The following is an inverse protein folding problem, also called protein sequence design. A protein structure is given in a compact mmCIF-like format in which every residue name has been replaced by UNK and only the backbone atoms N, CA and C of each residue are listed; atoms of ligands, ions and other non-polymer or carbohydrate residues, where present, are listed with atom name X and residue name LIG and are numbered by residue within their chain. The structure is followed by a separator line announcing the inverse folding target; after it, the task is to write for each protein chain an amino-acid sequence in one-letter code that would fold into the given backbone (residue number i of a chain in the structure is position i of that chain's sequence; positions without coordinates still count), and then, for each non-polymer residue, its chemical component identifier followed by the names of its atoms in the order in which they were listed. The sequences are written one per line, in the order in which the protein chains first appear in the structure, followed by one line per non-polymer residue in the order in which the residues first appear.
data_IF_547773200813
#
_entry.id   IF_547773200813
#
_cell.length_a   1.000
_cell.length_b   1.000
_cell.length_c   1.000
_cell.angle_alpha   90.00
_cell.angle_beta   90.00
_cell.angle_gamma   90.00
#
_symmetry.space_group_name_H-M   'P 1'
#
loop_
_entity.id
_entity.type
_entity.pdbx_description
1 polymer ?
#
# COMPACT_ATOMS: atom_id res chain seq x y z
N UNK A 1 4.71 21.22 -28.18
CA UNK A 1 4.76 19.65 -27.48
C UNK A 1 5.31 19.19 -28.55
N UNK A 2 6.27 18.40 -27.92
CA UNK A 2 7.60 17.59 -28.82
C UNK A 2 6.48 16.21 -28.61
N UNK A 3 6.03 15.53 -29.95
CA UNK A 3 5.68 14.18 -29.94
C UNK A 3 6.82 13.22 -29.79
N UNK A 4 6.99 12.58 -28.49
CA UNK A 4 7.56 11.67 -28.33
C UNK A 4 6.73 10.87 -29.40
N UNK A 5 8.22 9.65 -30.02
CA UNK A 5 7.68 8.98 -31.20
C UNK A 5 7.26 7.37 -30.09
N UNK A 6 6.26 6.94 -30.73
CA UNK A 6 5.66 5.82 -30.11
C UNK A 6 6.86 4.38 -30.05
N UNK A 7 7.88 4.82 -30.42
CA UNK A 7 9.30 3.46 -30.06
C UNK A 7 9.58 4.10 -28.42
N UNK A 8 9.76 5.27 -28.45
CA UNK A 8 10.10 5.72 -27.30
C UNK A 8 8.85 5.87 -26.06
N UNK A 9 8.07 5.66 -26.42
CA UNK A 9 6.91 5.36 -25.45
C UNK A 9 7.15 3.89 -25.13
N UNK A 10 7.21 2.85 -26.42
CA UNK A 10 7.46 1.69 -25.72
C UNK A 10 8.56 0.66 -24.98
N UNK A 11 9.40 1.43 -25.19
CA UNK A 11 11.00 1.63 -24.23
C UNK A 11 10.15 2.15 -22.87
N UNK A 12 9.77 3.48 -22.90
CA UNK A 12 9.55 3.50 -21.69
C UNK A 12 8.60 2.18 -20.46
N UNK A 13 7.76 1.76 -21.39
CA UNK A 13 6.82 1.00 -20.63
C UNK A 13 7.40 -0.22 -20.73
N UNK A 14 8.17 -0.74 -21.42
CA UNK A 14 8.88 -1.44 -21.01
C UNK A 14 9.96 -2.37 -20.03
N UNK A 15 10.85 -0.57 -20.01
CA UNK A 15 11.81 -0.52 -18.93
C UNK A 15 11.13 -0.24 -17.42
N UNK A 16 9.89 0.17 -17.30
CA UNK A 16 8.85 0.18 -16.11
C UNK A 16 8.31 -0.97 -15.42
N UNK A 17 8.31 -2.09 -16.60
CA UNK A 17 7.34 -3.68 -16.32
C UNK A 17 8.75 -4.32 -16.05
N UNK A 18 9.77 -4.05 -16.59
CA UNK A 18 11.27 -5.24 -15.95
C UNK A 18 11.66 -4.37 -14.72
N UNK A 19 11.07 -3.22 -14.21
CA UNK A 19 11.63 -2.69 -13.18
C UNK A 19 11.01 -3.23 -11.80
N UNK A 20 9.37 -2.90 -11.84
CA UNK A 20 8.53 -3.84 -11.44
C UNK A 20 8.72 -5.35 -11.15
N UNK A 21 9.36 -5.54 -12.48
CA UNK A 21 9.61 -7.30 -12.15
C UNK A 21 10.96 -7.24 -11.58
N UNK A 22 11.65 -6.83 -11.83
CA UNK A 22 13.30 -6.71 -10.73
C UNK A 22 12.55 -6.69 -9.14
N UNK A 23 11.97 -5.68 -9.11
CA UNK A 23 11.24 -5.19 -7.53
C UNK A 23 10.75 -6.43 -6.65
N UNK A 24 9.73 -7.31 -7.39
CA UNK A 24 8.85 -7.98 -7.13
C UNK A 24 9.86 -9.54 -6.31
N UNK A 25 11.25 -9.42 -7.27
CA UNK A 25 12.27 -10.57 -7.24
C UNK A 25 12.50 -10.05 -5.80
N UNK A 26 13.51 -8.96 -5.67
CA UNK A 26 13.52 -8.48 -4.75
C UNK A 26 12.92 -8.61 -3.31
N UNK A 27 11.48 -8.20 -3.18
CA UNK A 27 10.57 -8.45 -2.14
C UNK A 27 10.66 -9.68 -1.73
N UNK A 28 10.86 -11.01 -2.85
CA UNK A 28 10.50 -12.34 -2.68
C UNK A 28 12.05 -12.47 -1.91
N UNK A 29 12.88 -12.64 -2.50
CA UNK A 29 13.90 -12.63 -1.87
C UNK A 29 14.28 -12.07 -0.29
N UNK A 30 13.72 -11.18 -0.11
CA UNK A 30 13.74 -10.68 1.26
C UNK A 30 12.67 -11.38 2.18
N UNK A 31 11.59 -11.85 1.51
CA UNK A 31 10.59 -12.72 2.79
C UNK A 31 11.84 -14.08 3.17
N UNK A 32 12.54 -14.79 2.46
CA UNK A 32 12.90 -16.12 2.69
C UNK A 32 13.86 -15.46 3.91
N UNK A 33 14.69 -14.73 4.05
CA UNK A 33 15.38 -14.01 5.56
C UNK A 33 14.95 -13.88 6.45
N UNK A 34 15.67 -14.25 7.52
CA UNK A 34 15.25 -13.95 8.77
C UNK A 34 14.27 -12.63 9.51
N UNK A 35 13.31 -12.74 10.31
CA UNK A 35 12.63 -12.33 10.62
C UNK A 35 13.62 -11.47 11.94
N UNK A 36 13.11 -10.16 11.79
CA UNK A 36 13.64 -9.43 13.12
C UNK A 36 12.76 -9.70 14.34
N UNK A 37 13.32 -9.99 15.74
CA UNK A 37 12.55 -10.03 17.04
C UNK A 37 11.98 -8.95 17.13
N UNK A 38 10.63 -9.43 17.92
CA UNK A 38 10.31 -7.89 18.70
C UNK A 38 11.03 -6.78 19.41
N UNK A 39 11.75 -7.44 20.11
CA UNK A 39 12.95 -6.47 20.83
C UNK A 39 13.71 -5.97 19.80
N UNK A 40 14.16 -6.11 18.85
CA UNK A 40 14.83 -5.62 17.64
C UNK A 40 14.11 -4.68 17.27
N UNK A 41 12.68 -4.64 16.62
CA UNK A 41 11.32 -4.19 16.18
C UNK A 41 11.18 -2.79 17.42
N UNK A 42 10.93 -3.15 18.58
CA UNK A 42 10.61 -2.28 19.65
C UNK A 42 11.77 -1.31 19.60
N UNK A 43 13.43 -1.60 19.60
CA UNK A 43 14.30 -1.04 19.88
C UNK A 43 14.66 -0.01 18.30
N UNK A 44 14.23 -0.18 17.26
CA UNK A 44 14.22 0.50 16.31
C UNK A 44 13.09 1.53 16.31
N UNK A 45 11.82 0.86 16.69
CA UNK A 45 10.69 1.98 16.87
C UNK A 45 11.61 3.42 17.96
N UNK A 46 11.71 2.78 18.88
CA UNK A 46 12.16 4.12 19.90
C UNK A 46 13.71 4.43 19.29
N UNK A 47 14.46 4.22 18.58
CA UNK A 47 15.14 4.94 17.71
C UNK A 47 14.92 5.73 16.79
N UNK A 48 13.64 5.21 15.98
CA UNK A 48 13.48 6.19 15.29
C UNK A 48 12.60 7.04 16.10
N UNK A 49 11.32 7.01 17.02
CA UNK A 49 10.74 7.99 17.91
C UNK A 49 12.01 9.14 18.47
N UNK A 50 13.04 8.84 19.05
CA UNK A 50 14.04 9.64 19.52
C UNK A 50 14.60 10.47 18.11
N UNK A 51 14.70 9.88 17.15
CA UNK A 51 15.62 10.90 15.98
C UNK A 51 14.46 12.01 15.55
N UNK A 52 13.10 11.21 14.70
CA UNK A 52 11.91 11.65 14.53
C UNK A 52 10.67 12.40 15.40
N UNK A 53 11.38 13.34 16.47
CA UNK A 53 9.92 13.70 17.60
C UNK A 53 9.18 14.64 16.39
N UNK A 54 8.60 15.45 17.14
CA UNK A 54 7.59 16.26 16.32
C UNK A 54 8.17 17.39 15.44
N UNK A 55 9.63 17.50 15.08
CA UNK A 55 10.24 18.10 14.60
C UNK A 55 10.85 17.42 13.48
N UNK A 56 10.40 16.31 13.42
CA UNK A 56 10.96 15.11 12.11
C UNK A 56 10.72 15.54 10.89
N UNK A 57 11.36 15.68 9.59
CA UNK A 57 11.16 15.64 8.12
C UNK A 57 10.46 14.57 7.72
N UNK A 58 9.97 14.73 6.97
CA UNK A 58 8.80 13.74 6.13
C UNK A 58 9.95 12.78 5.29
N UNK A 59 10.90 13.46 4.38
CA UNK A 59 12.12 13.14 3.39
C UNK A 59 12.91 11.95 4.32
N UNK A 60 13.45 12.48 5.43
CA UNK A 60 14.47 12.05 6.12
C UNK A 60 13.73 10.72 7.03
N UNK A 61 12.31 10.34 6.95
CA UNK A 61 11.95 9.50 7.98
C UNK A 61 11.71 8.57 7.34
N UNK A 62 11.09 8.81 5.91
CA UNK A 62 11.06 7.87 4.79
C UNK A 62 12.55 7.57 4.46
N UNK A 63 13.53 7.92 4.08
CA UNK A 63 14.90 7.40 3.82
C UNK A 63 14.89 6.52 4.62
N UNK A 64 14.62 7.02 6.42
CA UNK A 64 15.44 6.15 7.53
C UNK A 64 14.67 4.94 7.21
N UNK A 65 13.40 5.02 6.98
CA UNK A 65 12.19 3.78 7.10
C UNK A 65 12.82 2.96 5.74
N UNK A 66 12.84 3.38 5.17
CA UNK A 66 13.72 2.84 3.54
C UNK A 66 14.84 1.84 3.78
N UNK A 67 15.99 2.97 4.89
CA UNK A 67 17.23 1.88 4.98
C UNK A 67 16.65 0.85 6.07
N UNK A 68 15.66 0.81 6.79
CA UNK A 68 15.78 -0.08 8.23
C UNK A 68 15.09 -1.42 7.93
N UNK A 69 14.13 -0.83 6.76
CA UNK A 69 13.00 -1.83 7.34
C UNK A 69 12.65 -2.06 5.24
N UNK A 70 13.03 -1.25 3.97
CA UNK A 70 13.51 -1.78 2.64
C UNK A 70 12.10 -2.25 2.77
N UNK A 71 11.66 -3.23 1.24
CA UNK A 71 10.77 -4.28 1.09
C UNK A 71 9.80 -5.16 2.11
N UNK A 72 10.05 -4.71 3.10
CA UNK A 72 9.33 -5.06 4.17
C UNK A 72 8.29 -4.26 5.18
N UNK A 73 8.20 -3.28 4.41
CA UNK A 73 7.25 -2.39 4.90
C UNK A 73 6.28 -2.16 3.96
N UNK A 74 5.08 -1.80 4.30
CA UNK A 74 3.84 -1.70 3.67
C UNK A 74 3.20 -0.59 4.08
N UNK A 75 2.14 0.03 3.02
CA UNK A 75 1.07 1.73 3.48
C UNK A 75 0.11 0.91 3.16
N UNK A 76 -0.58 1.29 4.43
CA UNK A 76 -2.20 0.85 4.34
C UNK A 76 -2.73 2.09 4.26
N UNK A 77 -3.64 2.34 2.65
CA UNK A 77 -4.14 3.60 1.88
C UNK A 77 -5.44 3.30 1.47
N UNK A 78 -6.57 4.08 1.98
CA UNK A 78 -7.80 4.40 2.08
C UNK A 78 -8.44 4.87 0.53
N UNK A 79 -6.85 5.41 -0.38
CA UNK A 79 -7.44 5.95 -2.01
C UNK A 79 -8.44 6.72 -1.78
N UNK A 80 -8.37 7.58 -0.72
CA UNK A 80 -9.31 8.85 -0.51
C UNK A 80 -8.49 10.20 -1.17
N UNK A 81 -6.98 9.92 -1.01
CA UNK A 81 -6.38 10.56 -1.72
C UNK A 81 -4.93 9.85 -2.18
N UNK A 82 -4.03 10.02 -3.14
CA UNK A 82 -2.69 9.31 -3.36
C UNK A 82 -1.68 9.87 -2.97
N UNK A 83 -1.43 10.76 -1.86
CA UNK A 83 -0.61 11.82 -1.06
C UNK A 83 0.55 11.27 -0.95
N UNK A 84 -0.04 9.94 0.48
CA UNK A 84 0.48 9.22 1.42
C UNK A 84 1.50 7.83 0.40
N UNK A 85 1.04 7.36 -0.73
CA UNK A 85 1.43 6.19 -1.75
C UNK A 85 2.21 6.49 -2.08
N UNK A 86 2.03 8.53 -2.91
CA UNK A 86 3.15 8.85 -3.79
C UNK A 86 4.11 9.42 -3.08
N UNK A 87 4.57 9.66 -2.20
CA UNK A 87 5.55 10.03 -1.10
C UNK A 87 6.22 9.40 -0.88
N UNK A 88 5.91 7.92 -0.52
CA UNK A 88 6.64 7.02 -0.10
C UNK A 88 7.08 5.80 -1.46
N UNK A 89 6.72 6.13 -2.40
CA UNK A 89 7.02 5.59 -3.54
C UNK A 89 8.18 6.47 -4.11
N UNK A 90 8.42 7.41 -3.63
CA UNK A 90 10.01 8.24 -3.90
C UNK A 90 10.71 7.54 -3.09
N UNK A 91 10.53 6.70 -2.18
CA UNK A 91 11.58 6.59 -1.19
C UNK A 91 11.81 4.69 -1.16
N UNK A 92 10.80 4.35 -1.75
CA UNK A 92 10.80 2.49 -2.06
C UNK A 92 9.72 2.56 -3.06
N UNK A 93 9.86 2.76 -4.24
CA UNK A 93 9.71 2.17 -5.75
C UNK A 93 9.15 0.96 -5.39
N UNK A 94 7.70 0.63 -6.01
CA UNK A 94 6.76 -0.44 -5.79
C UNK A 94 6.55 -1.11 -4.28
N UNK A 95 6.49 -0.08 -3.32
CA UNK A 95 6.39 -0.85 -1.83
C UNK A 95 4.23 -1.29 -1.86
N UNK A 96 4.57 -2.63 -1.41
CA UNK A 96 3.21 -2.62 -1.11
C UNK A 96 2.43 -1.99 -0.60
N UNK A 97 1.16 -1.39 -1.20
CA UNK A 97 0.22 -0.98 -1.05
C UNK A 97 -1.48 -1.01 -0.23
N UNK A 98 -1.52 -1.56 0.81
CA UNK A 98 -2.71 -1.94 0.92
C UNK A 98 -3.63 -1.45 1.17
N UNK A 99 -4.85 -2.26 0.22
CA UNK A 99 -6.00 -1.54 0.11
C UNK A 99 -7.15 -2.54 0.93
N UNK A 100 -8.05 -1.95 1.49
CA UNK A 100 -9.15 -2.49 2.25
C UNK A 100 -10.44 -2.70 1.18
N UNK A 101 -10.14 -3.50 0.64
CA UNK A 101 -11.30 -3.66 -0.30
C UNK A 101 -12.57 -4.51 0.31
N UNK A 102 -13.78 -3.45 0.48
CA UNK A 102 -14.86 -3.37 1.70
C UNK A 102 -15.81 -4.26 1.13
N UNK A 103 -15.97 -3.50 -0.37
CA UNK A 103 -17.53 -4.17 -0.89
C UNK A 103 -18.30 -2.95 -1.05
N UNK A 104 -17.95 -1.76 -0.15
CA UNK A 104 -19.27 -1.11 0.06
C UNK A 104 -18.10 0.65 -0.65
N UNK A 105 -17.18 0.38 -1.18
CA UNK A 105 -16.39 1.77 -1.70
C UNK A 105 -17.51 2.36 -3.00
N UNK A 106 -17.21 3.75 -2.97
CA UNK A 106 -17.89 4.34 -4.19
C UNK A 106 -17.04 4.61 -5.54
N UNK A 107 -18.10 4.17 -6.48
CA UNK A 107 -16.82 3.98 -7.86
C UNK A 107 -15.78 5.10 -8.01
N UNK A 108 -16.05 6.23 -7.39
CA UNK A 108 -14.27 7.19 -7.34
C UNK A 108 -13.45 6.94 -6.36
N UNK A 109 -13.97 6.16 -5.53
CA UNK A 109 -12.55 5.52 -4.66
C UNK A 109 -11.60 3.98 -5.59
N UNK A 110 -12.68 3.12 -6.26
CA UNK A 110 -11.90 2.64 -6.93
C UNK A 110 -11.54 3.01 -8.34
N UNK A 111 -11.86 4.23 -8.64
CA UNK A 111 -11.36 4.65 -10.02
C UNK A 111 -9.60 5.24 -9.19
N UNK A 112 -9.23 6.28 -8.21
CA UNK A 112 -8.52 6.53 -7.99
C UNK A 112 -7.97 5.27 -7.50
N UNK A 113 -7.90 4.31 -6.88
CA UNK A 113 -7.26 3.11 -6.40
C UNK A 113 -6.11 2.52 -8.09
N UNK A 114 -7.16 2.50 -9.12
CA UNK A 114 -6.46 2.13 -10.31
C UNK A 114 -5.46 3.24 -11.03
N UNK A 115 -6.46 3.98 -11.17
CA UNK A 115 -5.36 5.35 -11.70
C UNK A 115 -3.96 5.32 -10.55
N UNK A 116 -3.82 5.13 -9.54
CA UNK A 116 -2.99 5.29 -8.85
C UNK A 116 -1.96 4.24 -9.31
N UNK A 117 -2.52 2.98 -9.48
CA UNK A 117 -1.96 1.44 -9.86
C UNK A 117 -1.44 1.64 -11.16
N UNK A 118 -2.02 1.96 -12.40
CA UNK A 118 -1.45 2.91 -13.45
C UNK A 118 -0.27 3.66 -13.70
N UNK A 119 -0.46 4.92 -12.85
CA UNK A 119 0.36 5.82 -13.10
C UNK A 119 1.32 6.01 -11.69
N UNK A 120 1.63 4.92 -11.06
CA UNK A 120 2.61 5.46 -9.77
C UNK A 120 3.21 4.29 -9.51
N UNK A 121 4.56 4.35 -8.84
CA UNK A 121 5.40 3.02 -9.17
C UNK A 121 4.97 2.26 -7.97
N UNK A 122 4.13 1.83 -7.88
CA UNK A 122 2.86 1.38 -6.61
C UNK A 122 2.38 0.06 -6.73
N UNK A 123 2.31 -0.91 -6.00
CA UNK A 123 2.18 -2.66 -6.01
C UNK A 123 1.15 -2.62 -5.09
N UNK A 124 -0.65 -2.23 -5.84
CA UNK A 124 -1.81 -2.39 -4.92
C UNK A 124 -2.24 -3.48 -4.51
N UNK A 125 -1.97 -4.12 -3.17
CA UNK A 125 -2.61 -5.25 -2.94
C UNK A 125 -3.80 -5.11 -2.03
N UNK A 126 -4.98 -5.77 -2.78
CA UNK A 126 -6.52 -6.36 -2.30
C UNK A 126 -6.34 -6.44 -1.01
N UNK A 127 -6.88 -6.09 0.26
CA UNK A 127 -7.00 -7.39 1.03
C UNK A 127 -8.47 -7.18 1.57
N UNK A 128 -8.62 -8.52 1.39
CA UNK A 128 -10.37 -8.88 1.02
C UNK A 128 -10.80 -9.11 2.38
N UNK A 129 -12.08 -9.10 2.58
CA UNK A 129 -12.44 -9.73 3.90
C UNK A 129 -13.48 -10.94 3.78
N UNK A 130 -12.92 -11.61 5.03
CA UNK A 130 -13.38 -13.47 4.90
C UNK A 130 -14.72 -13.55 4.03
N UNK A 131 -15.76 -12.78 4.33
CA UNK A 131 -16.89 -12.98 3.42
C UNK A 131 -17.10 -11.96 2.06
N UNK A 132 -18.06 -12.62 1.53
CA UNK A 132 -18.69 -11.52 0.23
C UNK A 132 -19.58 -10.55 0.84
N UNK A 133 -20.19 -9.61 0.69
CA UNK A 133 -21.54 -8.74 0.62
C UNK A 133 -22.75 -9.54 1.17
N UNK A 134 -22.79 -10.01 -0.50
CA UNK A 134 -24.09 -11.33 -0.09
C UNK A 134 -23.96 -12.46 0.77
N UNK A 135 -22.57 -12.58 1.16
CA UNK A 135 -22.75 -13.58 2.31
C UNK A 135 -23.03 -13.35 3.59
N UNK A 136 -22.49 -12.28 4.07
CA UNK A 136 -22.68 -10.80 5.09
C UNK A 136 -24.44 -11.16 5.55
N UNK A 137 -24.58 -10.50 4.43
CA UNK A 137 -26.24 -10.20 4.11
C UNK A 137 -26.91 -11.46 4.55
N UNK A 138 -26.67 -12.56 3.77
CA UNK A 138 -27.21 -14.17 4.43
C UNK A 138 -27.14 -14.36 5.67
N UNK A 139 -25.77 -14.02 6.52
CA UNK A 139 -25.94 -14.19 7.55
C UNK A 139 -26.69 -13.54 8.86
N UNK A 140 -26.01 -12.05 8.81
CA UNK A 140 -26.13 -11.12 9.24
C UNK A 140 -27.66 -10.20 8.81
N UNK A 141 -28.19 -10.69 7.99
CA UNK A 141 -29.46 -9.76 7.03
C UNK A 141 -28.80 -8.48 6.36
N UNK A 142 -29.56 -7.87 5.61
CA UNK A 142 -29.09 -7.20 4.95
C UNK A 142 -28.85 -5.16 5.63
N UNK A 143 -28.21 -4.40 4.98
CA UNK A 143 -27.68 -3.14 5.53
C UNK A 143 -27.12 -3.06 7.07
N UNK A 144 -26.35 -4.09 7.59
CA UNK A 144 -25.78 -4.39 8.65
C UNK A 144 -25.03 -3.44 9.19
N UNK A 145 -24.03 -2.42 7.71
CA UNK A 145 -23.51 -1.40 8.51
C UNK A 145 -24.32 -0.30 8.27
N UNK A 146 -25.56 0.04 8.63
CA UNK A 146 -26.55 0.88 9.04
C UNK A 146 -27.16 0.17 10.52
N UNK A 147 -27.19 -0.69 10.53
CA UNK A 147 -27.73 -1.61 12.34
C UNK A 147 -26.37 -1.82 13.08
N UNK A 148 -25.47 -1.70 12.77
CA UNK A 148 -24.67 -2.15 13.23
C UNK A 148 -22.93 -2.08 13.04
N UNK A 149 -22.78 -0.45 12.79
CA UNK A 149 -21.41 -0.33 11.77
C UNK A 149 -20.44 -0.56 12.54
N UNK A 150 -20.50 -0.84 13.64
CA UNK A 150 -18.97 -1.42 14.83
C UNK A 150 -18.52 -3.36 14.16
N UNK A 151 -19.75 -3.87 14.18
CA UNK A 151 -19.74 -5.42 13.88
C UNK A 151 -19.43 -5.38 11.62
N UNK A 152 -20.08 -4.61 11.03
CA UNK A 152 -19.70 -4.24 9.49
C UNK A 152 -18.69 -3.99 9.56
N UNK A 153 -18.01 -3.14 10.48
CA UNK A 153 -16.38 -2.66 10.05
C UNK A 153 -15.74 -4.18 10.53
N UNK A 154 -15.98 -4.52 11.88
CA UNK A 154 -14.94 -5.84 11.94
C UNK A 154 -14.92 -7.08 11.20
N UNK A 155 -16.03 -6.93 10.60
CA UNK A 155 -16.22 -8.40 9.38
C UNK A 155 -15.56 -7.75 7.82
N UNK A 156 -15.76 -6.46 8.06
CA UNK A 156 -15.12 -6.45 6.29
C UNK A 156 -13.76 -5.40 6.64
N UNK A 157 -13.33 -4.76 7.72
CA UNK A 157 -11.62 -4.77 8.08
C UNK A 157 -11.03 -5.29 8.61
N UNK A 158 -11.04 -5.94 9.29
CA UNK A 158 -10.40 -7.03 10.69
C UNK A 158 -10.29 -8.48 10.12
#
# INVERSE_FOLDING_TARGET
MSSQSLSSRREQFLQHDQARLDHLALRDSLLTQPQRTAAELEKLAADGAQQFNANGNTEQLLAWVASKFGYRTAVACSMADTVLPHVVAQHLPWVDTLFLETGYHFAETIGTRDAAQASMELTIVDVLPAQTVAQQDAEFGPELHQRDPALCCQLRKV
#
